data_IF_577472467456
#
_entry.id   IF_577472467456
#
_cell.length_a   1.000
_cell.length_b   1.000
_cell.length_c   1.000
_cell.angle_alpha   90.00
_cell.angle_beta   90.00
_cell.angle_gamma   90.00
#
_symmetry.space_group_name_H-M   'P 1'
#
loop_
_entity.id
_entity.type
_entity.pdbx_description
1 polymer ?
#
# COMPACT_ATOMS: atom_id res chain seq x y z
N UNK A 1 -24.31 -4.59 -17.46
CA UNK A 1 -24.37 -3.11 -18.19
C UNK A 1 -25.17 -1.98 -17.95
N UNK A 2 -26.58 -2.36 -18.95
CA UNK A 2 -27.59 -1.84 -18.20
C UNK A 2 -27.99 -1.48 -16.96
N UNK A 3 -28.01 -2.65 -15.94
CA UNK A 3 -28.10 -2.16 -14.56
C UNK A 3 -27.16 -1.12 -13.82
N UNK A 4 -26.41 -1.17 -14.07
CA UNK A 4 -25.03 -0.03 -14.14
C UNK A 4 -25.50 0.81 -13.98
N UNK A 5 -26.04 1.12 -14.95
CA UNK A 5 -26.08 2.77 -15.81
C UNK A 5 -27.11 3.78 -15.05
N UNK A 6 -28.43 2.54 -14.91
CA UNK A 6 -29.45 3.27 -14.21
C UNK A 6 -29.36 3.34 -12.85
N UNK A 7 -28.59 2.89 -11.72
CA UNK A 7 -28.02 3.09 -10.36
C UNK A 7 -27.46 4.38 -10.46
N UNK A 8 -26.41 4.17 -11.23
CA UNK A 8 -25.53 5.30 -10.86
C UNK A 8 -26.13 6.93 -11.19
N UNK A 9 -27.36 6.79 -12.23
CA UNK A 9 -28.12 8.09 -12.69
C UNK A 9 -28.55 8.69 -10.97
N UNK A 10 -28.95 7.96 -10.39
CA UNK A 10 -29.47 8.11 -8.90
C UNK A 10 -28.94 8.69 -7.69
N UNK A 11 -27.89 8.24 -7.79
CA UNK A 11 -26.53 8.91 -6.93
C UNK A 11 -26.12 10.35 -7.13
N UNK A 12 -26.11 10.62 -8.03
CA UNK A 12 -25.11 11.80 -8.44
C UNK A 12 -25.79 13.24 -8.48
N UNK A 13 -27.39 12.91 -7.55
CA UNK A 13 -27.45 14.25 -6.96
C UNK A 13 -27.97 14.49 -5.43
N UNK A 14 -27.56 13.52 -5.07
CA UNK A 14 -27.98 13.81 -3.32
C UNK A 14 -26.24 14.33 -2.57
N UNK A 15 -25.37 13.58 -2.96
CA UNK A 15 -23.71 13.69 -2.39
C UNK A 15 -22.80 13.77 -3.43
N UNK A 16 -22.78 15.29 -3.24
CA UNK A 16 -21.48 16.39 -4.26
C UNK A 16 -19.94 15.75 -3.86
N UNK A 17 -19.64 14.01 -3.74
CA UNK A 17 -18.35 14.15 -3.58
C UNK A 17 -17.63 13.52 -4.63
N UNK A 18 -18.15 12.91 -6.07
CA UNK A 18 -17.62 12.00 -6.08
C UNK A 18 -17.04 12.32 -7.84
N UNK A 19 -16.08 11.85 -8.05
CA UNK A 19 -15.67 12.57 -9.53
C UNK A 19 -16.53 12.59 -10.83
N UNK A 20 -15.94 13.57 -12.01
CA UNK A 20 -16.74 13.47 -13.20
C UNK A 20 -17.14 12.12 -14.03
N UNK A 21 -15.84 11.29 -13.89
CA UNK A 21 -15.55 10.03 -14.52
C UNK A 21 -16.78 9.34 -13.86
N UNK A 22 -17.45 9.83 -13.13
CA UNK A 22 -19.07 8.57 -12.42
C UNK A 22 -20.05 8.88 -13.02
N UNK A 23 -20.22 10.31 -14.17
CA UNK A 23 -20.88 10.15 -14.66
C UNK A 23 -21.17 9.67 -16.49
N UNK A 24 -20.06 9.11 -16.50
CA UNK A 24 -19.48 8.11 -17.54
C UNK A 24 -20.03 6.55 -17.87
N UNK A 25 -20.19 6.35 -16.32
CA UNK A 25 -20.85 4.80 -16.31
C UNK A 25 -20.07 3.64 -15.70
N UNK A 26 -18.67 4.04 -15.75
CA UNK A 26 -17.78 2.98 -15.55
C UNK A 26 -16.90 3.53 -14.44
N UNK A 27 -16.74 2.63 -13.06
CA UNK A 27 -15.85 3.18 -11.84
C UNK A 27 -14.53 2.60 -12.38
N UNK A 28 -13.49 3.49 -12.71
CA UNK A 28 -12.23 3.50 -12.82
C UNK A 28 -10.98 3.74 -11.90
N UNK A 29 -11.13 4.60 -11.03
CA UNK A 29 -10.51 5.07 -9.91
C UNK A 29 -10.49 4.06 -9.03
N UNK A 30 -9.50 3.82 -8.38
CA UNK A 30 -9.17 3.20 -6.92
C UNK A 30 -9.89 3.10 -6.04
N UNK A 31 -10.03 4.43 -5.44
CA UNK A 31 -10.60 4.67 -4.29
C UNK A 31 -11.87 4.80 -4.81
N UNK A 32 -12.72 5.07 -5.91
CA UNK A 32 -13.98 5.11 -6.01
C UNK A 32 -14.48 3.75 -5.42
N UNK A 33 -14.04 2.83 -6.69
CA UNK A 33 -13.73 1.40 -6.47
C UNK A 33 -14.30 1.00 -5.07
N UNK A 34 -13.15 1.54 -3.98
CA UNK A 34 -13.50 0.82 -2.65
C UNK A 34 -14.45 1.51 -2.06
N UNK A 35 -14.64 2.74 -1.93
CA UNK A 35 -15.69 3.35 -1.36
C UNK A 35 -17.31 2.72 -1.78
N UNK A 36 -17.60 2.56 -3.25
CA UNK A 36 -18.63 2.00 -4.06
C UNK A 36 -18.93 0.25 -3.13
N UNK A 37 -17.61 0.00 -3.38
CA UNK A 37 -18.10 -1.75 -2.56
C UNK A 37 -18.25 -1.57 -1.41
N UNK A 38 -17.89 -0.71 -0.49
CA UNK A 38 -17.90 -0.78 0.85
C UNK A 38 -19.10 -0.29 1.07
N UNK A 39 -19.69 0.76 0.53
CA UNK A 39 -21.67 1.22 0.35
C UNK A 39 -22.00 0.07 0.03
N UNK A 40 -21.65 -0.61 -0.86
CA UNK A 40 -22.69 -1.72 -1.51
C UNK A 40 -22.80 -3.01 -0.38
N UNK A 41 -21.74 -3.16 0.58
CA UNK A 41 -21.64 -4.15 1.16
C UNK A 41 -22.28 -4.13 2.77
N UNK A 42 -22.62 -2.28 2.59
CA UNK A 42 -23.39 -1.45 4.01
C UNK A 42 -21.97 -2.19 5.34
N UNK A 43 -20.74 -1.93 4.85
CA UNK A 43 -20.11 -2.56 5.72
C UNK A 43 -19.36 -1.04 6.72
N UNK A 44 -19.20 -0.93 7.61
CA UNK A 44 -18.96 0.30 8.61
C UNK A 44 -17.17 0.76 8.39
N UNK A 45 -17.24 1.53 7.81
CA UNK A 45 -15.91 2.36 7.48
C UNK A 45 -15.88 3.74 7.84
N UNK A 46 -14.38 4.03 7.84
CA UNK A 46 -13.96 5.35 8.26
C UNK A 46 -14.00 6.54 6.79
N UNK A 47 -15.29 7.33 6.91
CA UNK A 47 -15.40 7.97 5.57
C UNK A 47 -14.29 9.09 4.91
N UNK A 48 -14.24 9.62 6.27
CA UNK A 48 -13.30 10.91 6.49
C UNK A 48 -11.77 10.23 6.12
N UNK A 49 -11.40 9.61 6.25
CA UNK A 49 -10.28 8.58 6.12
C UNK A 49 -9.52 8.19 4.52
N UNK A 50 -11.31 7.53 4.32
CA UNK A 50 -11.14 6.99 2.31
C UNK A 50 -11.28 8.36 1.88
N UNK A 51 -12.19 9.24 2.15
CA UNK A 51 -12.38 10.72 1.15
C UNK A 51 -10.94 11.65 1.50
N UNK A 52 -10.33 11.23 2.31
CA UNK A 52 -8.37 11.87 2.14
C UNK A 52 -8.06 11.84 1.66
N UNK A 53 -7.71 9.98 1.10
CA UNK A 53 -6.50 9.75 0.54
C UNK A 53 -7.24 9.61 -0.65
N UNK A 54 -8.74 9.90 -1.64
CA UNK A 54 -8.78 9.77 -2.95
C UNK A 54 -8.23 10.52 -3.76
N UNK A 55 -7.39 11.72 -3.33
CA UNK A 55 -6.68 12.09 -4.86
C UNK A 55 -5.38 11.20 -4.59
N UNK A 56 -4.45 10.39 -3.98
CA UNK A 56 -3.74 9.47 -4.08
C UNK A 56 -4.42 7.93 -5.11
N UNK A 57 -5.43 7.67 -3.91
CA UNK A 57 -6.03 6.34 -4.76
C UNK A 57 -6.15 6.54 -5.92
N UNK A 58 -6.81 7.59 -6.79
CA UNK A 58 -7.74 7.82 -7.83
C UNK A 58 -6.56 7.94 -9.13
N UNK A 59 -5.35 8.26 -8.30
CA UNK A 59 -4.07 8.08 -9.72
C UNK A 59 -4.24 6.45 -10.25
N UNK A 60 -4.62 5.51 -9.46
CA UNK A 60 -4.75 3.61 -9.91
C UNK A 60 -5.41 4.00 -10.66
N UNK A 61 -5.49 3.21 -11.90
CA UNK A 61 -6.98 3.02 -12.64
C UNK A 61 -7.14 1.62 -12.77
N UNK A 62 -7.89 1.16 -12.94
CA UNK A 62 -8.76 -0.14 -12.80
C UNK A 62 -9.42 -0.26 -13.91
N UNK A 63 -9.57 -1.75 -14.72
CA UNK A 63 -10.73 -2.02 -15.32
C UNK A 63 -10.98 -2.87 -15.49
N UNK A 64 -12.54 -3.76 -15.59
CA UNK A 64 -12.96 -4.81 -15.52
C UNK A 64 -14.21 -4.96 -14.96
N UNK A 65 -14.75 -6.50 -14.69
CA UNK A 65 -15.83 -6.52 -14.06
C UNK A 65 -15.69 -7.84 -13.39
N UNK A 66 -15.91 -7.78 -11.83
CA UNK A 66 -16.15 -9.18 -11.27
C UNK A 66 -17.04 -9.98 -11.62
N UNK A 67 -16.80 -11.26 -12.26
CA UNK A 67 -17.10 -12.78 -12.81
C UNK A 67 -17.59 -13.63 -12.07
N UNK A 68 -16.03 -13.47 -10.97
CA UNK A 68 -16.18 -14.63 -9.91
C UNK A 68 -17.17 -14.98 -8.92
N UNK A 69 -18.43 -15.61 -9.20
CA UNK A 69 -19.41 -15.56 -7.56
C UNK A 69 -19.13 -16.48 -6.57
N UNK A 70 -17.65 -17.18 -6.42
CA UNK A 70 -17.61 -17.87 -5.61
C UNK A 70 -16.53 -16.99 -5.09
N UNK A 71 -16.62 -15.71 -4.99
CA UNK A 71 -15.58 -15.02 -4.10
C UNK A 71 -16.35 -13.74 -3.34
N UNK A 72 -16.52 -13.66 -2.01
CA UNK A 72 -17.07 -12.30 -1.48
C UNK A 72 -16.67 -11.27 -2.45
N UNK A 73 -17.85 -10.03 -2.66
CA UNK A 73 -17.38 -8.27 -3.12
C UNK A 73 -16.01 -7.92 -2.16
N UNK A 74 -15.48 -8.37 -1.39
CA UNK A 74 -14.78 -7.89 -0.11
C UNK A 74 -13.33 -8.40 0.06
N UNK A 75 -13.68 -9.66 -1.15
CA UNK A 75 -12.23 -10.54 -0.76
C UNK A 75 -11.77 -10.45 -2.53
N UNK A 76 -12.18 -10.14 -3.22
CA UNK A 76 -11.81 -9.96 -4.30
C UNK A 76 -11.87 -8.42 -4.45
N UNK A 77 -12.28 -7.18 -3.64
CA UNK A 77 -12.05 -6.39 -3.89
C UNK A 77 -10.47 -5.85 -3.20
N UNK A 78 -10.10 -6.95 -2.49
CA UNK A 78 -8.93 -6.79 -1.41
C UNK A 78 -7.87 -7.14 -1.99
N UNK A 79 -8.09 -8.63 -3.01
CA UNK A 79 -7.48 -9.38 -3.63
C UNK A 79 -7.00 -8.62 -5.26
N UNK A 80 -7.98 -8.00 -6.22
CA UNK A 80 -7.95 -7.54 -7.00
C UNK A 80 -7.27 -5.88 -7.26
N UNK A 81 -7.73 -4.83 -5.92
CA UNK A 81 -7.61 -3.54 -5.90
C UNK A 81 -6.68 -3.14 -4.97
N UNK A 82 -7.29 -3.62 -3.29
CA UNK A 82 -6.64 -3.14 -2.66
C UNK A 82 -5.03 -3.13 -2.47
N UNK A 83 -4.85 -4.37 -2.53
CA UNK A 83 -3.69 -5.12 -2.78
C UNK A 83 -2.32 -4.57 -3.60
N UNK A 84 -3.33 -3.80 -4.46
CA UNK A 84 -2.20 -2.82 -5.51
C UNK A 84 -2.16 -1.40 -5.05
N UNK A 85 -3.10 -1.10 -4.90
CA UNK A 85 -2.77 0.82 -3.93
C UNK A 85 -1.82 0.52 -2.83
N UNK A 86 -1.23 2.15 -2.65
CA UNK A 86 -0.52 2.28 -1.82
C UNK A 86 -0.50 2.52 -0.14
N UNK A 87 -1.66 1.64 0.25
CA UNK A 87 -2.45 1.50 1.63
C UNK A 87 -2.64 0.24 2.17
N UNK A 88 -2.71 0.12 3.82
CA UNK A 88 -2.90 -1.12 4.33
C UNK A 88 -4.38 -0.60 5.12
N UNK A 89 -4.90 -1.77 4.85
CA UNK A 89 -6.67 -1.26 5.16
C UNK A 89 -6.68 -1.89 6.72
N UNK A 90 -7.17 -1.15 7.94
CA UNK A 90 -7.13 -1.89 9.35
C UNK A 90 -8.85 -1.59 9.25
N UNK A 91 -8.95 -2.87 10.52
CA UNK A 91 -10.26 -2.58 11.58
C UNK A 91 -9.72 -1.56 12.53
N UNK A 92 -10.58 -0.63 12.49
CA UNK A 92 -10.64 0.34 13.76
C UNK A 92 -12.10 0.50 14.55
N UNK A 93 -12.07 1.47 15.07
CA UNK A 93 -13.11 2.29 16.25
C UNK A 93 -13.86 2.40 15.20
N UNK A 94 -13.68 3.15 14.33
CA UNK A 94 -14.23 3.81 12.94
C UNK A 94 -14.65 2.74 11.79
N UNK A 95 -14.29 1.85 11.94
CA UNK A 95 -14.84 0.83 10.96
C UNK A 95 -13.76 0.64 9.77
N UNK A 96 -13.76 0.28 8.88
CA UNK A 96 -12.59 -0.38 7.50
C UNK A 96 -11.67 1.03 7.43
N UNK A 97 -10.92 1.30 7.89
CA UNK A 97 -10.01 2.25 7.54
C UNK A 97 -8.83 2.28 6.56
N UNK A 98 -8.45 3.31 6.10
CA UNK A 98 -6.95 2.82 4.59
C UNK A 98 -5.81 3.80 5.61
N UNK A 99 -4.90 2.95 5.53
CA UNK A 99 -3.54 3.88 6.30
C UNK A 99 -2.51 3.82 5.01
N UNK A 100 -1.51 5.42 4.58
CA UNK A 100 -1.25 5.13 3.43
C UNK A 100 0.33 4.44 4.12
N UNK A 101 0.84 3.90 2.80
CA UNK A 101 1.83 2.81 3.62
C UNK A 101 3.10 3.94 3.66
N UNK A 102 4.01 3.73 4.59
CA UNK A 102 5.06 4.26 4.80
C UNK A 102 6.05 4.76 3.88
N UNK A 103 6.19 3.65 2.62
CA UNK A 103 7.31 3.57 1.75
C UNK A 103 6.46 4.12 0.59
N UNK A 104 5.66 5.06 0.43
CA UNK A 104 5.12 5.22 -0.77
C UNK A 104 5.64 6.08 -1.19
N UNK A 105 5.98 5.71 -2.92
CA UNK A 105 6.96 6.45 -3.64
C UNK A 105 6.80 8.16 -3.50
N UNK A 106 5.38 8.91 -4.24
CA UNK A 106 5.51 9.69 -4.02
C UNK A 106 5.20 10.66 -3.24
N UNK A 107 4.94 10.03 -2.10
CA UNK A 107 4.73 11.25 -0.86
C UNK A 107 5.14 10.52 0.73
N UNK A 108 5.95 10.75 1.59
CA UNK A 108 6.55 10.33 2.64
C UNK A 108 5.33 10.72 3.63
N UNK A 109 4.15 9.78 4.48
CA UNK A 109 3.69 10.40 5.35
C UNK A 109 4.06 11.09 6.39
N UNK A 110 2.80 11.63 7.06
CA UNK A 110 3.86 12.69 7.86
C UNK A 110 3.63 12.09 9.20
N UNK A 111 4.82 12.11 10.36
CA UNK A 111 4.85 11.32 11.98
C UNK A 111 3.88 12.26 12.84
N UNK A 112 2.83 11.15 12.83
CA UNK A 112 1.49 11.77 13.90
C UNK A 112 2.04 11.82 15.17
N UNK A 113 3.08 11.18 15.76
CA UNK A 113 3.89 10.64 16.98
C UNK A 113 5.16 10.87 17.05
N UNK A 114 5.96 11.53 18.59
CA UNK A 114 7.51 11.42 18.38
C UNK A 114 7.69 10.11 19.98
N UNK A 115 8.09 10.05 19.65
CA UNK A 115 8.38 8.69 21.11
C UNK A 115 10.12 8.48 21.09
N UNK A 116 10.51 8.46 22.33
CA UNK A 116 11.87 8.13 22.88
C UNK A 116 11.29 6.99 23.72
N UNK A 117 12.31 6.19 23.74
CA UNK A 117 12.68 4.73 24.26
C UNK A 117 12.81 5.05 25.55
N UNK A 118 11.66 4.59 26.61
CA UNK A 118 11.74 5.10 28.27
C UNK A 118 11.24 3.81 29.15
N UNK A 119 11.51 3.46 30.19
CA UNK A 119 10.60 2.47 30.72
C UNK A 119 9.55 2.38 30.48
N UNK A 120 8.30 3.10 30.06
CA UNK A 120 7.17 3.40 29.79
C UNK A 120 7.14 2.96 28.37
N UNK A 121 7.86 2.62 27.62
CA UNK A 121 7.84 2.31 26.07
C UNK A 121 9.10 1.58 25.80
N UNK A 122 9.78 0.42 25.36
CA UNK A 122 11.19 -0.15 25.51
C UNK A 122 10.91 -1.35 24.47
N UNK A 123 11.98 -1.24 23.33
CA UNK A 123 12.07 -2.49 22.57
C UNK A 123 12.61 -3.49 23.12
N UNK A 124 11.51 -4.47 22.73
CA UNK A 124 11.92 -5.45 23.52
C UNK A 124 12.33 -7.16 22.18
N UNK A 125 12.76 -6.42 20.69
CA UNK A 125 13.49 -7.32 20.01
C UNK A 125 14.44 -6.73 19.22
N UNK A 126 15.34 -6.89 19.22
CA UNK A 126 15.97 -6.26 18.04
C UNK A 126 16.32 -6.03 16.64
N UNK A 127 16.19 -5.20 15.56
CA UNK A 127 15.64 -5.08 14.17
C UNK A 127 16.03 -6.32 13.66
N UNK A 128 15.04 -6.86 12.83
CA UNK A 128 14.58 -8.36 12.34
C UNK A 128 14.24 -8.05 10.82
N UNK A 129 14.56 -8.68 9.93
CA UNK A 129 13.52 -9.25 8.78
C UNK A 129 12.14 -9.54 9.01
N UNK A 130 11.22 -8.51 8.14
CA UNK A 130 9.92 -9.67 8.31
C UNK A 130 10.41 -10.67 6.67
N UNK A 131 9.32 -11.35 6.81
CA UNK A 131 9.60 -12.50 6.38
C UNK A 131 8.47 -12.19 4.87
N UNK A 132 9.16 -11.49 4.01
CA UNK A 132 8.61 -10.80 2.79
C UNK A 132 9.81 -11.07 1.70
N UNK A 133 10.04 -11.93 0.64
CA UNK A 133 10.47 -12.21 -0.40
C UNK A 133 10.97 -10.81 -1.02
N UNK A 134 12.51 -10.32 -0.82
CA UNK A 134 13.05 -9.42 -1.26
C UNK A 134 12.55 -9.86 -3.00
N UNK A 135 12.16 -8.04 -4.09
CA UNK A 135 12.13 -8.18 -4.92
C UNK A 135 13.18 -6.96 -5.36
N UNK A 136 13.90 -7.17 -7.23
CA UNK A 136 14.81 -6.33 -7.33
C UNK A 136 14.86 -6.21 -8.84
N UNK A 137 14.00 -7.25 -9.39
CA UNK A 137 14.19 -7.57 -10.61
C UNK A 137 12.31 -7.88 -11.08
N UNK A 138 11.64 -7.11 -11.36
CA UNK A 138 10.10 -7.41 -11.38
C UNK A 138 9.24 -6.60 -12.76
N UNK A 139 8.86 -8.25 -13.10
CA UNK A 139 8.06 -8.18 -14.62
C UNK A 139 6.59 -7.92 -14.42
N UNK A 140 5.77 -6.88 -14.70
CA UNK A 140 4.35 -6.65 -14.68
C UNK A 140 3.82 -6.94 -15.78
N UNK A 141 3.31 -8.16 -15.93
CA UNK A 141 2.17 -8.05 -17.34
C UNK A 141 0.77 -7.31 -16.83
N UNK A 142 0.35 -6.89 -17.44
CA UNK A 142 -1.33 -6.16 -17.47
C UNK A 142 -1.65 -5.86 -19.05
N UNK A 143 -3.00 -4.93 -19.72
CA UNK A 143 -3.93 -5.08 -20.57
C UNK A 143 -4.39 -6.36 -20.81
N UNK A 144 -5.01 -7.55 -19.50
CA UNK A 144 -5.21 -8.83 -19.92
C UNK A 144 -6.26 -8.30 -21.20
N UNK A 145 -6.01 -9.52 -21.81
CA UNK A 145 -7.27 -9.71 -23.26
C UNK A 145 -8.21 -11.32 -22.90
N UNK A 146 -9.18 -10.85 -22.45
CA UNK A 146 -10.13 -12.10 -22.88
C UNK A 146 -10.13 -12.96 -23.90
N UNK A 147 -10.20 -12.45 -24.91
CA UNK A 147 -10.96 -12.50 -26.45
C UNK A 147 -9.31 -13.46 -26.96
N UNK A 148 -7.89 -13.33 -26.54
CA UNK A 148 -7.09 -14.01 -26.57
C UNK A 148 -6.61 -14.81 -25.05
N UNK A 149 -6.73 -14.49 -24.55
CA UNK A 149 -6.46 -15.19 -23.30
C UNK A 149 -4.84 -14.77 -22.77
N UNK A 150 -4.80 -13.87 -22.66
CA UNK A 150 -3.41 -13.41 -22.50
C UNK A 150 -3.20 -11.92 -22.56
N UNK A 151 -2.06 -11.54 -21.14
CA UNK A 151 -1.71 -10.15 -21.36
C UNK A 151 -1.16 -9.48 -22.35
N UNK A 152 -1.42 -8.19 -23.40
CA UNK A 152 -0.81 -7.41 -24.34
C UNK A 152 0.18 -6.27 -24.02
N UNK A 153 0.63 -6.16 -22.99
CA UNK A 153 1.90 -5.30 -22.54
C UNK A 153 2.30 -5.89 -21.09
N UNK A 154 4.06 -5.86 -21.10
CA UNK A 154 4.00 -5.74 -20.25
C UNK A 154 5.17 -4.68 -19.49
N UNK A 155 5.86 -3.85 -18.43
CA UNK A 155 6.66 -3.37 -18.20
C UNK A 155 7.69 -4.17 -17.17
N UNK A 156 9.02 -3.95 -17.53
CA UNK A 156 10.07 -4.24 -16.44
C UNK A 156 10.67 -3.31 -15.91
N UNK A 157 11.01 -4.08 -14.57
CA UNK A 157 12.24 -3.14 -13.73
C UNK A 157 13.53 -3.95 -13.52
N UNK A 158 14.09 -3.91 -14.20
CA UNK A 158 15.43 -4.01 -13.99
C UNK A 158 16.62 -3.53 -13.65
N UNK A 159 17.11 -4.06 -12.97
CA UNK A 159 18.15 -3.28 -11.46
C UNK A 159 19.92 -3.27 -12.27
N UNK A 160 20.12 -3.59 -13.62
CA UNK A 160 21.31 -3.44 -14.32
C UNK A 160 21.34 -2.55 -15.43
N UNK A 161 19.66 -2.13 -15.20
CA UNK A 161 19.97 -0.91 -16.51
C UNK A 161 20.19 0.50 -15.83
N UNK A 162 20.43 0.96 -16.55
CA UNK A 162 21.26 2.63 -16.33
C UNK A 162 20.02 3.38 -16.66
N UNK A 163 19.83 3.23 -17.95
CA UNK A 163 19.63 4.32 -18.39
C UNK A 163 17.50 3.57 -18.32
N UNK A 164 16.55 4.61 -18.49
CA UNK A 164 15.06 4.72 -18.73
C UNK A 164 15.27 3.87 -19.87
N UNK A 165 14.22 2.96 -20.55
CA UNK A 165 14.13 2.73 -22.16
C UNK A 165 12.30 2.52 -21.62
N UNK A 166 11.69 2.56 -22.61
CA UNK A 166 10.09 3.09 -23.05
C UNK A 166 9.04 1.96 -22.36
N UNK A 167 10.19 0.90 -22.00
CA UNK A 167 8.99 -0.29 -20.82
C UNK A 167 9.91 -0.78 -20.09
N UNK A 168 11.01 -0.07 -19.91
CA UNK A 168 12.38 -0.80 -18.30
C UNK A 168 12.27 0.51 -17.96
N UNK A 169 11.96 0.31 -16.18
CA UNK A 169 11.92 0.93 -15.70
C UNK A 169 13.47 1.02 -14.66
N UNK A 170 14.15 2.45 -14.81
CA UNK A 170 15.30 2.28 -13.83
C UNK A 170 15.12 2.75 -12.28
N UNK A 171 15.32 1.75 -11.31
CA UNK A 171 14.78 2.17 -10.09
C UNK A 171 16.18 1.86 -8.99
N UNK A 172 16.11 3.08 -8.78
CA UNK A 172 17.61 3.09 -7.45
C UNK A 172 17.25 2.21 -6.42
N UNK A 173 16.13 1.96 -5.98
CA UNK A 173 16.05 0.98 -4.71
C UNK A 173 16.21 -0.73 -5.63
N UNK A 174 16.15 -0.60 -6.38
CA UNK A 174 16.08 -2.22 -7.38
C UNK A 174 17.51 -2.45 -7.45
N UNK A 175 17.95 -1.04 -7.84
CA UNK A 175 19.86 -1.40 -8.56
C UNK A 175 20.66 -1.60 -6.78
N UNK A 176 20.49 -0.77 -5.82
CA UNK A 176 20.95 -1.18 -4.50
C UNK A 176 20.78 -2.54 -4.11
N UNK A 177 19.60 -2.98 -3.65
CA UNK A 177 18.89 -4.42 -3.88
C UNK A 177 19.43 -5.35 -4.80
N UNK A 178 19.38 -5.27 -5.38
CA UNK A 178 20.84 -5.94 -6.56
C UNK A 178 22.23 -6.21 -5.97
N UNK A 179 22.86 -5.34 -5.89
CA UNK A 179 24.36 -4.96 -5.26
C UNK A 179 24.35 -5.35 -3.51
N UNK A 180 23.31 -5.89 -3.25
CA UNK A 180 23.37 -6.09 -1.77
C UNK A 180 23.12 -7.53 -1.86
N UNK A 181 21.79 -8.25 -2.69
CA UNK A 181 21.23 -9.30 -2.30
C UNK A 181 21.37 -10.08 -3.60
N UNK A 182 21.96 -9.23 -4.63
CA UNK A 182 21.87 -10.43 -6.09
C UNK A 182 20.42 -10.26 -6.41
N UNK A 183 20.38 -10.91 -7.91
CA UNK A 183 19.02 -11.03 -8.66
C UNK A 183 17.86 -11.65 -8.17
N UNK A 184 16.88 -10.85 -7.82
CA UNK A 184 15.87 -11.76 -6.87
C UNK A 184 14.16 -11.13 -7.85
N UNK A 185 13.74 -12.20 -8.82
CA UNK A 185 13.08 -11.80 -9.72
C UNK A 185 11.70 -12.70 -9.51
N UNK A 186 10.78 -11.30 -9.73
CA UNK A 186 9.19 -12.06 -9.78
C UNK A 186 8.17 -11.38 -10.79
N UNK A 187 7.53 -12.28 -10.81
CA UNK A 187 6.30 -11.61 -12.02
C UNK A 187 4.88 -11.61 -11.47
N UNK A 188 4.51 -10.37 -11.82
CA UNK A 188 2.97 -9.69 -11.41
C UNK A 188 1.96 -9.21 -12.28
N UNK A 189 0.88 -10.52 -12.24
CA UNK A 189 0.26 -10.56 -12.96
C UNK A 189 -1.20 -9.28 -12.67
N UNK A 190 -1.29 -8.90 -13.67
CA UNK A 190 -2.82 -7.06 -13.31
C UNK A 190 -3.65 -7.17 -14.12
N UNK A 191 -4.48 -8.47 -13.95
CA UNK A 191 -5.60 -8.59 -14.84
C UNK A 191 -6.49 -7.19 -15.20
N UNK A 192 -6.39 -6.04 -13.97
CA UNK A 192 -7.83 -5.34 -14.05
C UNK A 192 -7.06 -4.17 -14.42
N UNK A 193 -5.61 -3.91 -14.39
CA UNK A 193 -5.11 -3.01 -14.71
C UNK A 193 -4.68 -2.98 -16.56
N UNK A 194 -5.21 -1.64 -17.29
CA UNK A 194 -4.61 -1.10 -18.46
C UNK A 194 -4.18 -0.05 -18.98
N UNK A 195 -3.93 0.51 -17.76
CA UNK A 195 -2.98 2.24 -17.43
C UNK A 195 -1.35 2.44 -17.72
N UNK A 196 -0.67 2.36 -18.69
CA UNK A 196 0.62 2.13 -18.25
C UNK A 196 0.97 2.89 -16.93
N UNK A 197 0.51 3.71 -16.82
CA UNK A 197 0.83 4.38 -15.58
C UNK A 197 0.66 4.13 -14.22
N UNK A 198 -0.56 3.67 -14.18
CA UNK A 198 -0.73 2.64 -12.84
C UNK A 198 0.13 1.58 -12.93
N UNK A 199 0.66 0.80 -13.77
CA UNK A 199 1.48 -0.63 -13.68
C UNK A 199 3.05 -0.16 -13.47
N UNK A 200 3.09 1.51 -13.95
CA UNK A 200 4.32 1.69 -13.44
C UNK A 200 4.08 2.51 -11.56
N UNK A 201 3.52 2.73 -11.09
CA UNK A 201 3.18 3.22 -10.09
C UNK A 201 3.23 1.74 -9.03
N UNK A 202 2.33 1.01 -9.48
CA UNK A 202 2.19 -0.22 -8.60
C UNK A 202 3.45 -1.26 -8.78
N UNK A 203 4.82 -1.18 -9.96
CA UNK A 203 5.45 -1.29 -9.94
C UNK A 203 6.63 -0.88 -8.86
N UNK A 204 7.04 0.72 -8.87
CA UNK A 204 7.85 1.31 -8.27
C UNK A 204 7.19 1.10 -6.57
N UNK A 205 5.75 1.16 -5.87
CA UNK A 205 5.48 0.61 -4.71
C UNK A 205 5.90 -0.42 -4.01
N UNK A 206 6.18 -1.50 -4.94
CA UNK A 206 6.22 -3.03 -4.72
C UNK A 206 7.68 -2.78 -4.58
N UNK A 207 8.74 -2.48 -5.37
CA UNK A 207 10.16 -2.34 -5.50
C UNK A 207 10.22 -1.26 -4.09
N UNK A 208 9.23 -0.56 -3.77
CA UNK A 208 10.16 -0.13 -2.79
C UNK A 208 9.89 -0.60 -1.19
N UNK A 209 8.76 -0.93 -1.39
CA UNK A 209 8.75 -2.22 0.31
C UNK A 209 9.28 -3.31 0.02
N UNK A 210 9.47 -3.91 -0.91
CA UNK A 210 9.95 -5.32 -1.06
C UNK A 210 11.97 -5.28 -1.18
N UNK A 211 12.02 -4.00 -1.81
CA UNK A 211 13.65 -4.19 -2.76
C UNK A 211 14.53 -4.33 -1.53
N UNK A 212 14.64 -3.61 -0.56
CA UNK A 212 15.83 -3.63 0.35
C UNK A 212 15.43 -4.80 1.53
N UNK A 213 14.23 -5.34 1.74
CA UNK A 213 13.69 -6.34 2.87
C UNK A 213 12.97 -5.59 3.94
N UNK A 214 11.87 -5.89 4.21
CA UNK A 214 11.19 -4.77 5.14
C UNK A 214 11.61 -5.58 6.38
N UNK A 215 11.56 -4.60 7.58
CA UNK A 215 12.16 -4.60 8.86
C UNK A 215 11.69 -3.92 9.45
N UNK A 216 11.16 -5.09 10.79
CA UNK A 216 10.41 -4.89 12.00
C UNK A 216 11.41 -4.64 13.79
N UNK A 217 10.89 -3.81 14.23
CA UNK A 217 11.03 -4.25 15.76
C UNK A 217 9.59 -4.54 16.39
N UNK A 218 10.08 -5.42 17.78
CA UNK A 218 8.97 -5.49 18.54
C UNK A 218 8.95 -4.40 19.84
N UNK A 219 7.98 -3.67 19.96
CA UNK A 219 7.88 -2.47 21.47
C UNK A 219 6.72 -3.02 22.09
N UNK A 220 7.15 -2.93 23.54
CA UNK A 220 6.04 -3.14 24.98
C UNK A 220 5.93 -2.09 25.17
N UNK A 221 4.92 -1.09 25.30
CA UNK A 221 4.28 -0.11 25.72
C UNK A 221 3.28 -0.06 27.29
N UNK A 222 3.54 0.57 28.08
CA UNK A 222 2.08 0.78 29.18
C UNK A 222 0.91 1.52 28.31
N UNK A 223 -0.14 0.58 29.07
CA UNK A 223 -1.13 1.61 29.19
C UNK A 223 -1.69 2.71 28.48
N UNK A 224 -0.32 3.66 28.94
CA UNK A 224 -0.86 4.93 28.59
C UNK A 224 -0.75 5.36 27.01
N UNK A 225 -0.12 4.23 26.49
CA UNK A 225 0.12 4.34 24.52
C UNK A 225 -1.18 3.54 23.78
N UNK A 226 -2.19 3.45 24.42
CA UNK A 226 -3.33 2.76 24.10
C UNK A 226 -4.12 3.10 22.63
N UNK A 227 -3.63 4.51 22.44
CA UNK A 227 -4.10 5.57 21.56
C UNK A 227 -3.43 5.02 19.80
N UNK A 228 -2.18 5.13 20.36
CA UNK A 228 -1.54 4.03 19.26
C UNK A 228 -2.15 3.24 18.70
N UNK A 229 -2.38 3.52 17.31
CA UNK A 229 -3.09 2.05 16.38
C UNK A 229 -2.14 1.77 15.24
N UNK A 230 -2.85 0.85 14.76
CA UNK A 230 -2.10 -0.35 13.77
C UNK A 230 -2.02 1.05 12.57
N UNK A 231 -1.40 1.29 11.88
CA UNK A 231 -1.64 2.14 10.22
C UNK A 231 -1.06 3.60 11.01
N UNK A 232 -0.47 3.74 12.54
CA UNK A 232 0.12 5.44 12.94
C UNK A 232 1.34 5.25 12.81
N UNK A 233 1.83 6.48 12.12
CA UNK A 233 3.01 6.73 12.10
C UNK A 233 4.05 7.72 13.07
N UNK A 234 5.09 6.83 13.63
CA UNK A 234 5.46 7.14 14.83
C UNK A 234 7.33 7.70 14.07
N UNK A 235 8.21 8.62 15.20
CA UNK A 235 9.30 8.76 15.01
C UNK A 235 9.80 8.31 16.15
N UNK A 236 10.94 7.01 16.10
CA UNK A 236 10.68 6.54 17.56
C UNK A 236 12.70 6.99 17.41
N UNK A 237 12.89 7.01 18.93
CA UNK A 237 14.33 7.62 19.37
C UNK A 237 14.68 6.44 20.25
N UNK A 238 15.70 5.67 19.70
CA UNK A 238 16.39 4.87 21.03
C UNK A 238 17.28 4.67 21.00
N UNK A 239 18.38 3.79 22.45
CA UNK A 239 19.80 3.83 22.22
C UNK A 239 20.03 2.81 21.61
N UNK A 240 19.58 1.95 21.03
CA UNK A 240 19.97 1.07 19.70
C UNK A 240 20.64 1.36 18.52
N UNK A 241 20.29 3.22 18.41
CA UNK A 241 20.91 3.55 17.25
C UNK A 241 19.72 4.54 16.20
N UNK A 242 18.59 4.17 16.84
CA UNK A 242 17.03 4.87 16.53
C UNK A 242 17.05 6.14 16.45
N UNK A 243 17.59 7.20 15.82
CA UNK A 243 17.30 8.95 16.03
C UNK A 243 16.18 9.12 14.97
N UNK A 244 15.42 9.15 16.15
CA UNK A 244 14.03 9.72 15.29
C UNK A 244 13.74 9.45 13.90
N UNK A 245 13.27 8.15 14.29
CA UNK A 245 13.54 7.25 12.37
C UNK A 245 12.12 6.84 12.68
N UNK A 246 11.71 7.21 11.38
CA UNK A 246 9.97 6.82 10.80
C UNK A 246 9.37 5.11 11.40
N UNK A 247 8.76 5.05 11.94
CA UNK A 247 8.16 3.97 11.89
C UNK A 247 6.61 3.76 11.51
N UNK A 248 5.92 2.58 11.03
CA UNK A 248 4.75 2.61 11.23
C UNK A 248 4.30 1.53 11.58
N UNK A 249 3.36 1.37 12.42
CA UNK A 249 2.60 0.35 13.35
C UNK A 249 1.72 -0.63 12.67
N UNK A 250 2.48 -1.84 12.15
CA UNK A 250 1.59 -3.00 11.51
C UNK A 250 1.08 -3.92 12.52
N UNK A 251 1.36 -4.12 13.21
CA UNK A 251 0.93 -4.92 14.87
C UNK A 251 0.59 -4.31 16.31
N UNK A 252 -0.77 -4.91 16.74
CA UNK A 252 -0.98 -4.17 18.03
C UNK A 252 -1.48 -5.52 18.71
N UNK A 253 -1.03 -6.18 19.60
CA UNK A 253 -1.61 -6.76 20.86
C UNK A 253 -1.74 -6.59 21.85
N UNK A 254 -2.13 -6.91 22.85
CA UNK A 254 -2.24 -6.66 24.42
C UNK A 254 -1.94 -8.13 25.19
N UNK A 255 -1.20 -8.11 25.90
CA UNK A 255 -0.47 -8.80 26.89
C UNK A 255 0.38 -8.59 27.84
N UNK A 256 0.72 -9.73 29.21
CA UNK A 256 1.21 -9.45 30.35
C UNK A 256 0.85 -8.03 30.78
N UNK A 257 -0.25 -7.28 30.55
CA UNK A 257 -0.68 -5.62 31.36
C UNK A 257 0.05 -4.64 30.32
N UNK A 258 0.63 -5.13 29.22
CA UNK A 258 0.99 -4.25 28.41
C UNK A 258 0.48 -4.68 26.67
N UNK A 259 1.27 -3.28 26.04
CA UNK A 259 0.90 -3.00 24.58
C UNK A 259 2.32 -3.73 23.96
N UNK A 260 1.82 -4.85 22.78
CA UNK A 260 2.63 -4.97 22.11
C UNK A 260 2.59 -4.64 21.11
N UNK A 261 3.54 -3.95 19.93
CA UNK A 261 3.63 -3.44 19.22
C UNK A 261 4.23 -4.13 17.85
N UNK A 262 4.14 -4.19 16.49
CA UNK A 262 5.34 -4.62 15.83
C UNK A 262 5.16 -2.80 14.68
N UNK A 263 6.57 -2.47 14.59
CA UNK A 263 6.98 -1.06 13.64
C UNK A 263 7.19 -1.71 13.00
N UNK A 264 7.31 -1.38 11.70
CA UNK A 264 7.70 -1.33 10.03
C UNK A 264 8.86 -0.24 10.55
N UNK A 265 10.16 -0.59 10.04
CA UNK A 265 11.05 0.76 10.11
C UNK A 265 11.54 1.00 8.63
N UNK A 266 11.24 2.33 8.79
CA UNK A 266 11.83 2.89 6.80
C UNK A 266 13.13 2.73 6.44
N UNK A 267 13.47 2.38 5.95
CA UNK A 267 14.73 2.05 5.21
C UNK A 267 14.79 3.40 3.99
N UNK A 268 14.78 4.55 4.14
CA UNK A 268 15.05 5.50 3.07
C UNK A 268 16.53 5.46 2.43
N UNK A 269 17.27 4.57 1.65
CA UNK A 269 18.70 4.50 0.98
C UNK A 269 18.84 5.46 0.46
N UNK A 270 17.87 6.63 0.30
CA UNK A 270 17.92 8.06 -0.01
C UNK A 270 18.41 9.04 0.41
N UNK A 271 17.70 8.91 1.57
CA UNK A 271 18.03 10.05 2.75
C UNK A 271 18.97 10.07 3.57
N UNK A 272 20.31 8.36 3.45
CA UNK A 272 20.81 8.67 4.43
C UNK A 272 22.23 7.90 3.12
N UNK A 273 22.73 9.09 2.73
CA UNK A 273 24.05 8.86 2.17
C UNK A 273 24.90 8.45 2.46
N UNK A 274 25.42 8.83 4.05
CA UNK A 274 26.44 9.16 4.73
C UNK A 274 26.43 7.31 5.87
N UNK A 275 25.53 6.31 5.09
CA UNK A 275 25.60 5.06 5.77
C UNK A 275 26.10 3.93 4.67
N UNK A 276 27.20 4.24 3.71
CA UNK A 276 28.11 3.43 2.96
C UNK A 276 29.50 3.76 3.26
#
# INVERSE_FOLDING_TARGET
VELWNEYYASWGEEDGGFSQDFLSGALTKGGDICLYVLDKLKLEYDYDAWVGLLPILNRYEFSGFMDDYEVTAWDWLRENIISYLPIEVVNSAGGITPNLNLYFYSQTPETQYTITENGQFEIITGIQPLDQPIVNHLTIKFCYSLAYDSYQSSIIVDPRITEEQALIVNDPVARLSFQRFGLREEVLELPFVWDLKTAFRIARDKIRVRGLGAKAIEVSATPRYSYLGIGDIIALSSDIGLENHKCQIIGKSWDDNRWRFVLHIEENPIINPRGL
#
